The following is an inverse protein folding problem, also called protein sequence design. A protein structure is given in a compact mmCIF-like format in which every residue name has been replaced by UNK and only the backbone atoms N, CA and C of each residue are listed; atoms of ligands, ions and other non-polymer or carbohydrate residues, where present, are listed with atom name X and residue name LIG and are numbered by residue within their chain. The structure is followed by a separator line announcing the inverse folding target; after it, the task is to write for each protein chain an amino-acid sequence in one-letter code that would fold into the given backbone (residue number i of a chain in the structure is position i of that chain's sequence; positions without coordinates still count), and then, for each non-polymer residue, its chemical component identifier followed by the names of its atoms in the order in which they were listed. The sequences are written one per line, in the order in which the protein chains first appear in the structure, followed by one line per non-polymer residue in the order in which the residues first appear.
data_IF_363687407312
#
_entry.id   IF_363687407312
#
_cell.length_a   1.000
_cell.length_b   1.000
_cell.length_c   1.000
_cell.angle_alpha   90.00
_cell.angle_beta   90.00
_cell.angle_gamma   90.00
#
_symmetry.space_group_name_H-M   'P 1'
#
loop_
_entity.id
_entity.type
_entity.pdbx_description
1 polymer ?
#
# COMPACT_ATOMS: atom_id res chain seq x y z
N UNK A 1 23.70 3.45 -5.71
CA UNK A 1 23.23 3.93 -7.67
C UNK A 1 22.73 5.67 -6.95
N UNK A 2 22.94 5.80 -8.46
CA UNK A 2 22.46 7.14 -8.24
C UNK A 2 20.85 7.68 -8.37
N UNK A 3 20.53 8.71 -7.09
CA UNK A 3 18.95 8.40 -6.65
C UNK A 3 18.18 10.31 -7.18
N UNK A 4 19.17 10.45 -8.28
CA UNK A 4 19.10 12.27 -8.46
C UNK A 4 17.45 12.37 -9.43
N UNK A 5 16.69 12.10 -8.67
CA UNK A 5 15.27 12.19 -9.13
C UNK A 5 14.17 11.79 -8.76
N UNK A 6 13.21 13.09 -8.34
CA UNK A 6 12.43 13.08 -6.88
C UNK A 6 11.42 12.69 -8.22
N UNK A 7 10.98 12.88 -9.07
CA UNK A 7 10.13 12.79 -10.12
C UNK A 7 10.28 11.74 -10.99
N UNK A 8 9.50 10.29 -10.68
CA UNK A 8 9.97 9.31 -11.86
C UNK A 8 8.44 9.24 -12.87
N UNK A 9 8.48 8.35 -13.73
CA UNK A 9 7.35 7.76 -14.87
C UNK A 9 6.57 6.63 -14.19
N UNK A 10 5.44 6.68 -14.18
CA UNK A 10 4.64 5.42 -13.78
C UNK A 10 4.75 4.32 -14.44
N UNK A 11 5.62 4.18 -15.52
CA UNK A 11 6.52 2.87 -16.04
C UNK A 11 7.73 2.33 -15.19
N UNK A 12 8.31 3.21 -14.76
CA UNK A 12 9.78 3.00 -13.93
C UNK A 12 9.05 2.78 -12.37
N UNK A 13 8.77 3.37 -12.03
CA UNK A 13 7.80 3.13 -10.29
C UNK A 13 6.77 2.26 -10.52
N UNK A 14 5.99 1.69 -11.02
CA UNK A 14 5.36 0.53 -10.85
C UNK A 14 5.05 -0.56 -12.31
N UNK A 15 4.86 0.17 -13.48
CA UNK A 15 4.86 -0.83 -14.70
C UNK A 15 6.37 -1.85 -14.58
N UNK A 16 7.52 -1.56 -15.21
CA UNK A 16 8.35 -1.66 -14.88
C UNK A 16 9.40 -2.76 -13.49
N UNK A 17 8.46 -2.36 -12.53
CA UNK A 17 8.83 -3.19 -11.64
C UNK A 17 7.47 -4.78 -11.60
N UNK A 18 6.78 -4.94 -12.76
CA UNK A 18 5.23 -5.98 -12.93
C UNK A 18 4.30 -6.08 -11.62
N UNK A 19 4.32 -4.36 -11.63
CA UNK A 19 3.36 -4.05 -10.58
C UNK A 19 2.08 -4.00 -11.49
N UNK A 20 0.68 -4.26 -11.38
CA UNK A 20 -0.34 -4.19 -12.42
C UNK A 20 -0.83 -2.95 -12.46
N UNK A 21 -1.36 -2.48 -13.32
CA UNK A 21 -2.26 -0.71 -13.75
C UNK A 21 -2.99 -0.82 -12.48
N UNK A 22 -4.35 -1.72 -12.40
CA UNK A 22 -5.57 -1.72 -11.22
C UNK A 22 -4.76 -2.06 -9.55
N UNK A 23 -3.62 -1.48 -9.50
CA UNK A 23 -2.76 -1.80 -8.27
C UNK A 23 -3.88 -0.79 -7.07
N UNK A 24 -3.89 -0.50 -6.23
CA UNK A 24 -4.79 0.14 -5.57
C UNK A 24 -3.13 1.51 -4.71
N UNK A 25 -2.23 0.81 -4.87
CA UNK A 25 -0.72 1.80 -4.95
C UNK A 25 -0.73 2.85 -5.86
N UNK A 26 -1.09 2.75 -7.04
CA UNK A 26 -1.56 3.71 -8.23
C UNK A 26 -2.54 4.83 -7.69
N UNK A 27 -3.10 4.91 -7.22
CA UNK A 27 -4.48 5.60 -7.12
C UNK A 27 -4.22 7.03 -6.63
N UNK A 28 -4.76 7.95 -6.85
CA UNK A 28 -4.57 9.05 -6.40
C UNK A 28 -4.42 9.54 -5.08
N UNK A 29 -5.31 8.43 -4.28
CA UNK A 29 -5.00 8.67 -2.99
C UNK A 29 -4.12 7.92 -2.09
N UNK A 30 -3.27 7.10 -2.57
CA UNK A 30 -1.78 6.92 -2.22
C UNK A 30 -0.72 7.47 -2.94
N UNK A 31 -0.97 7.91 -3.88
CA UNK A 31 0.11 8.50 -4.47
C UNK A 31 0.25 9.42 -5.52
N UNK A 32 1.41 10.93 -5.41
CA UNK A 32 1.29 12.33 -5.56
C UNK A 32 1.78 12.26 -7.14
N UNK A 33 0.21 12.33 -7.99
CA UNK A 33 0.51 12.61 -9.27
C UNK A 33 1.09 14.01 -9.46
N UNK A 34 1.89 14.38 -10.67
CA UNK A 34 2.44 15.38 -11.13
C UNK A 34 1.36 16.33 -11.98
N UNK A 35 1.20 17.41 -11.76
CA UNK A 35 0.17 18.31 -12.94
C UNK A 35 1.29 18.58 -14.26
N UNK A 36 2.61 19.02 -13.46
CA UNK A 36 3.64 19.85 -14.47
C UNK A 36 5.07 19.55 -13.74
N UNK A 37 5.81 18.84 -14.88
CA UNK A 37 5.31 18.15 -16.34
C UNK A 37 4.32 16.81 -16.26
N UNK A 38 3.05 16.50 -16.03
CA UNK A 38 1.87 15.57 -16.21
C UNK A 38 2.45 14.46 -16.79
N UNK A 39 2.91 14.17 -17.82
CA UNK A 39 3.56 13.13 -18.86
C UNK A 39 5.22 12.65 -18.96
N UNK A 40 5.61 12.12 -19.20
CA UNK A 40 7.06 11.91 -19.46
C UNK A 40 7.24 11.59 -20.82
N UNK A 41 7.76 12.51 -21.20
CA UNK A 41 8.69 12.60 -22.84
C UNK A 41 9.27 11.45 -23.78
N UNK A 42 10.23 10.50 -22.94
CA UNK A 42 10.99 9.64 -23.17
C UNK A 42 10.41 8.22 -22.37
N UNK A 43 10.94 7.10 -22.94
CA UNK A 43 10.70 5.56 -22.25
C UNK A 43 11.40 5.14 -23.18
N UNK A 44 12.31 3.50 -22.50
CA UNK A 44 12.78 3.04 -23.95
C UNK A 44 11.61 2.23 -24.50
N UNK A 45 11.10 2.71 -25.25
CA UNK A 45 9.80 1.82 -26.41
C UNK A 45 10.32 0.21 -26.56
N UNK A 46 11.44 -0.43 -26.63
CA UNK A 46 11.36 -1.42 -27.32
C UNK A 46 11.30 -2.08 -25.65
N UNK A 47 11.82 -1.75 -24.70
CA UNK A 47 11.14 -2.42 -23.46
C UNK A 47 10.08 -2.33 -22.96
N UNK A 48 9.35 -0.94 -23.15
CA UNK A 48 7.93 -0.49 -23.00
C UNK A 48 7.45 -1.74 -23.24
N UNK A 49 7.00 -2.07 -24.84
CA UNK A 49 6.65 -2.98 -25.12
C UNK A 49 6.52 -5.00 -25.09
N UNK A 50 8.27 -4.83 -24.49
CA UNK A 50 8.13 -6.38 -23.75
C UNK A 50 7.07 -6.27 -22.34
N UNK A 51 7.28 -5.13 -21.51
CA UNK A 51 6.46 -4.93 -20.14
C UNK A 51 5.15 -4.95 -20.43
N UNK A 52 4.54 -4.59 -21.54
CA UNK A 52 3.45 -4.17 -22.30
C UNK A 52 2.71 -5.75 -22.35
N UNK A 53 3.64 -6.73 -23.11
CA UNK A 53 3.22 -8.23 -23.49
C UNK A 53 3.17 -8.76 -22.41
N UNK A 54 4.24 -8.87 -21.53
CA UNK A 54 4.22 -9.49 -20.24
C UNK A 54 3.41 -9.26 -19.31
N UNK A 55 2.73 -8.09 -18.89
CA UNK A 55 1.46 -7.37 -18.40
C UNK A 55 0.09 -8.09 -19.02
N UNK A 56 -0.06 -7.72 -20.38
CA UNK A 56 -1.32 -8.28 -20.79
C UNK A 56 -1.53 -9.86 -21.18
N UNK A 57 -0.76 -10.28 -21.77
CA UNK A 57 -0.78 -12.16 -22.49
C UNK A 57 0.17 -12.70 -21.41
N UNK A 58 1.01 -12.46 -20.90
CA UNK A 58 2.26 -13.00 -20.08
C UNK A 58 3.73 -13.45 -21.01
N UNK A 59 4.20 -14.41 -21.03
CA UNK A 59 5.74 -14.55 -21.53
C UNK A 59 6.56 -14.70 -20.09
N UNK A 60 7.67 -15.65 -20.53
CA UNK A 60 8.83 -16.00 -19.85
C UNK A 60 8.51 -17.49 -18.69
N UNK A 61 7.58 -17.66 -18.94
CA UNK A 61 6.94 -19.11 -18.52
C UNK A 61 5.54 -17.94 -17.59
N UNK A 62 5.27 -17.33 -17.34
CA UNK A 62 4.19 -16.51 -16.67
C UNK A 62 3.36 -16.24 -17.52
N UNK A 63 1.46 -16.40 -16.35
CA UNK A 63 0.53 -16.14 -17.46
C UNK A 63 -0.21 -14.42 -17.92
N UNK A 64 0.97 -13.53 -17.14
CA UNK A 64 1.01 -12.33 -17.11
C UNK A 64 -0.39 -11.81 -15.93
N UNK A 65 -0.80 -10.94 -16.31
CA UNK A 65 -2.09 -10.28 -15.45
C UNK A 65 -3.59 -10.58 -15.97
N UNK A 66 -3.62 -11.04 -17.51
CA UNK A 66 -4.84 -10.69 -18.29
C UNK A 66 -5.57 -9.58 -18.21
N UNK A 67 -4.84 -8.17 -18.42
CA UNK A 67 -5.69 -7.12 -18.43
C UNK A 67 -5.27 -6.38 -20.09
N UNK A 68 -5.74 -5.42 -19.94
CA UNK A 68 -5.37 -4.43 -21.08
C UNK A 68 -4.87 -3.11 -20.62
N UNK A 69 -3.02 -3.19 -20.99
CA UNK A 69 -2.25 -2.68 -20.01
C UNK A 69 -2.19 -1.17 -21.17
N UNK A 70 -2.56 0.19 -20.37
CA UNK A 70 -2.68 1.64 -20.80
C UNK A 70 -1.31 2.30 -20.99
N UNK A 71 -0.77 2.55 -22.22
CA UNK A 71 0.33 3.48 -22.18
C UNK A 71 0.36 4.57 -21.38
N UNK A 72 -0.98 5.54 -21.72
CA UNK A 72 -1.20 7.01 -21.11
C UNK A 72 -1.39 6.78 -19.32
N UNK A 73 -1.43 5.11 -19.00
CA UNK A 73 -1.20 5.13 -17.30
C UNK A 73 0.37 5.29 -17.26
N UNK A 74 1.23 4.57 -18.09
CA UNK A 74 2.51 4.32 -17.75
C UNK A 74 3.28 5.66 -18.02
N UNK A 75 2.76 6.48 -18.92
CA UNK A 75 3.63 7.89 -19.32
C UNK A 75 3.09 8.96 -17.91
N UNK A 76 2.28 8.76 -16.95
CA UNK A 76 2.10 9.76 -15.96
C UNK A 76 3.05 9.73 -15.14
N UNK A 77 4.06 11.29 -15.01
CA UNK A 77 4.83 11.20 -13.95
C UNK A 77 4.19 11.42 -12.45
N UNK A 78 5.12 11.25 -11.41
CA UNK A 78 4.73 10.79 -10.11
C UNK A 78 5.83 11.47 -9.51
N UNK A 79 5.54 11.81 -7.87
CA UNK A 79 6.73 11.74 -6.89
C UNK A 79 7.09 9.67 -6.63
N UNK A 80 8.08 10.14 -6.80
CA UNK A 80 8.40 8.35 -6.48
C UNK A 80 7.83 8.23 -5.16
N UNK A 81 7.54 6.59 -4.89
CA UNK A 81 7.00 5.65 -4.07
C UNK A 81 7.62 5.41 -3.37
N UNK A 82 8.78 5.02 -4.02
CA UNK A 82 9.94 3.97 -3.32
C UNK A 82 11.31 3.84 -3.69
N UNK A 83 12.30 3.48 -3.40
CA UNK A 83 13.69 3.48 -4.20
C UNK A 83 13.57 2.11 -5.32
N UNK A 84 13.20 1.54 -5.30
CA UNK A 84 12.84 0.33 -5.95
C UNK A 84 12.54 0.91 -7.51
N UNK A 85 11.96 1.83 -7.45
CA UNK A 85 12.11 2.86 -8.72
C UNK A 85 13.78 2.91 -9.93
N UNK A 86 14.32 2.89 -8.93
CA UNK A 86 15.70 3.02 -8.96
C UNK A 86 16.44 1.78 -9.52
N UNK A 87 16.28 1.01 -8.59
CA UNK A 87 16.33 -0.20 -8.88
C UNK A 87 16.26 -0.82 -10.29
N UNK A 88 14.97 -1.25 -11.02
CA UNK A 88 14.65 -1.02 -12.01
C UNK A 88 15.13 -0.50 -12.96
N UNK A 89 15.46 1.03 -13.09
CA UNK A 89 16.56 1.59 -13.69
C UNK A 89 18.01 1.12 -14.13
N UNK A 90 18.77 0.83 -13.12
CA UNK A 90 19.65 0.64 -12.76
C UNK A 90 20.21 -1.25 -13.39
N UNK A 91 18.80 -2.23 -13.17
CA UNK A 91 18.95 -3.49 -13.38
C UNK A 91 18.62 -3.49 -15.05
N UNK A 92 18.04 -2.71 -15.89
CA UNK A 92 17.57 -2.47 -16.59
C UNK A 92 19.22 -2.23 -17.73
N UNK A 93 19.51 -0.84 -17.14
CA UNK A 93 20.97 -0.28 -17.83
C UNK A 93 22.15 -1.69 -17.47
N UNK A 94 21.98 -2.44 -16.72
CA UNK A 94 22.81 -3.38 -16.57
C UNK A 94 22.47 -4.70 -17.76
N UNK A 95 21.04 -4.66 -17.71
CA UNK A 95 21.03 -5.78 -19.27
C UNK A 95 21.21 -5.22 -20.66
N UNK A 96 21.67 -4.00 -20.36
CA UNK A 96 21.86 -3.92 -21.95
C UNK A 96 23.73 -3.45 -22.08
N UNK A 97 24.36 -4.38 -21.22
CA UNK A 97 25.47 -4.67 -21.17
C UNK A 97 25.99 -6.39 -21.21
N UNK A 98 27.47 -6.87 -21.35
CA UNK A 98 27.47 -8.13 -20.94
C UNK A 98 27.23 -8.16 -19.42
N UNK A 99 26.50 -9.51 -19.06
CA UNK A 99 26.41 -9.57 -17.76
C UNK A 99 27.57 -9.66 -16.59
N UNK A 100 27.47 -8.71 -15.81
CA UNK A 100 28.74 -8.88 -14.24
C UNK A 100 27.91 -8.91 -13.13
N UNK A 101 28.10 -9.38 -12.18
CA UNK A 101 27.59 -9.72 -10.77
C UNK A 101 27.81 -8.43 -10.48
N UNK A 102 26.52 -7.84 -9.47
CA UNK A 102 26.63 -6.64 -8.86
C UNK A 102 25.56 -6.46 -7.29
N UNK A 103 26.17 -5.74 -6.46
CA UNK A 103 25.78 -5.26 -5.62
C UNK A 103 25.67 -3.44 -5.71
N UNK A 104 24.64 -3.62 -5.20
CA UNK A 104 23.62 -1.80 -5.18
C UNK A 104 22.94 -1.41 -4.03
N UNK A 105 23.18 -0.12 -3.52
CA UNK A 105 22.39 -0.06 -2.46
C UNK A 105 21.71 1.97 -2.80
N UNK A 106 20.76 2.27 -2.16
CA UNK A 106 20.56 3.64 -2.21
C UNK A 106 19.76 3.88 -0.41
N UNK A 107 20.36 5.08 -0.42
CA UNK A 107 19.52 6.04 0.76
C UNK A 107 18.65 7.05 -0.14
N UNK A 108 17.50 6.93 -0.03
CA UNK A 108 17.26 8.66 -0.95
C UNK A 108 15.78 8.84 -0.04
N UNK A 109 14.64 9.83 -0.30
CA UNK A 109 13.52 10.19 0.16
C UNK A 109 12.98 9.79 -1.03
N UNK A 110 11.33 9.27 -0.19
CA UNK A 110 10.34 8.85 -1.31
C UNK A 110 9.11 9.60 -1.10
N UNK A 111 8.11 9.68 -1.85
CA UNK A 111 6.98 10.53 -0.95
C UNK A 111 5.64 9.81 -1.15
N UNK A 112 4.87 9.55 -0.57
CA UNK A 112 3.53 8.82 -0.58
C UNK A 112 2.53 10.08 0.04
N UNK A 113 1.36 9.78 -0.53
CA UNK A 113 0.04 10.73 -0.27
C UNK A 113 -0.61 9.60 0.98
N UNK A 114 -0.08 9.29 1.96
CA UNK A 114 -0.41 8.77 3.23
C UNK A 114 -0.85 9.75 4.48
N UNK A 115 -1.78 9.77 4.77
CA UNK A 115 -2.47 10.94 6.30
C UNK A 115 -1.02 10.83 6.99
N UNK A 116 -0.64 11.85 7.35
CA UNK A 116 0.37 12.76 8.02
C UNK A 116 -0.09 12.77 9.52
N UNK A 117 0.44 11.92 10.36
CA UNK A 117 0.26 11.21 11.51
C UNK A 117 1.35 11.32 12.31
N UNK A 118 1.43 10.78 14.00
CA UNK A 118 2.82 10.51 14.43
C UNK A 118 4.16 10.16 14.01
N UNK A 119 3.54 9.32 12.96
CA UNK A 119 4.17 8.10 12.75
C UNK A 119 4.59 7.91 11.00
N UNK A 120 4.00 8.68 10.80
CA UNK A 120 3.93 8.21 9.07
C UNK A 120 3.93 10.16 8.53
N UNK A 121 5.15 10.72 7.82
CA UNK A 121 5.08 11.68 6.95
C UNK A 121 4.53 11.49 5.47
N UNK A 122 4.40 12.20 4.48
CA UNK A 122 4.17 12.33 3.54
C UNK A 122 5.39 12.25 2.65
N UNK A 123 6.45 11.97 2.94
CA UNK A 123 8.13 11.74 2.77
C UNK A 123 8.85 11.45 3.93
N UNK A 124 9.84 10.47 3.41
CA UNK A 124 10.57 9.58 4.46
C UNK A 124 11.82 9.35 3.52
N UNK A 125 12.88 8.97 3.70
CA UNK A 125 13.95 8.27 3.68
C UNK A 125 14.17 6.71 3.74
N UNK A 126 13.88 6.07 2.36
CA UNK A 126 13.61 4.32 2.54
C UNK A 126 15.59 4.53 2.19
N UNK A 127 15.76 2.98 2.89
CA UNK A 127 17.16 2.52 2.40
C UNK A 127 16.50 1.10 1.51
N UNK A 128 17.32 1.12 0.34
CA UNK A 128 17.38 -0.15 -0.45
C UNK A 128 18.45 -0.95 -0.59
N UNK A 129 18.94 -1.71 -0.47
CA UNK A 129 19.94 -3.14 -0.96
C UNK A 129 19.47 -4.09 -2.31
N UNK A 130 20.20 -4.60 -3.05
CA UNK A 130 19.98 -5.43 -3.97
C UNK A 130 21.42 -6.29 -4.39
N UNK A 131 21.37 -7.15 -5.04
CA UNK A 131 22.40 -8.42 -5.25
C UNK A 131 21.83 -9.31 -6.33
N UNK A 132 22.47 -8.44 -7.26
CA UNK A 132 22.33 -9.68 -8.86
C UNK A 132 23.33 -10.09 -9.21
N UNK A 133 23.32 -11.70 -9.32
CA UNK A 133 24.44 -12.62 -9.49
C UNK A 133 23.38 -13.87 -9.80
N UNK A 134 24.06 -14.85 -10.31
CA UNK A 134 23.97 -16.19 -10.93
C UNK A 134 23.54 -17.37 -9.54
N UNK A 135 22.72 -17.96 -9.39
CA UNK A 135 22.23 -18.87 -8.64
C UNK A 135 21.74 -18.46 -7.32
N UNK A 136 21.65 -17.57 -6.93
CA UNK A 136 21.16 -16.40 -5.75
C UNK A 136 19.66 -17.77 -5.53
N UNK A 137 19.46 -17.64 -3.63
CA UNK A 137 18.77 -18.48 -3.39
C UNK A 137 17.86 -17.42 -2.26
N UNK A 138 16.55 -18.13 -1.63
CA UNK A 138 16.27 -17.40 -0.24
C UNK A 138 16.96 -17.62 0.71
N UNK A 139 17.62 -18.88 0.84
CA UNK A 139 19.02 -18.61 1.76
C UNK A 139 20.15 -17.74 1.32
N UNK A 140 20.44 -17.45 0.63
CA UNK A 140 21.47 -16.25 0.20
C UNK A 140 20.85 -14.73 0.75
N UNK A 141 19.58 -14.26 0.42
CA UNK A 141 19.26 -13.25 1.17
C UNK A 141 19.22 -13.34 2.14
N UNK A 142 18.75 -14.59 3.24
CA UNK A 142 18.43 -14.68 4.56
C UNK A 142 19.76 -14.17 5.05
N UNK A 143 20.63 -15.20 4.69
CA UNK A 143 22.25 -14.78 5.32
C UNK A 143 23.02 -12.84 5.13
N UNK A 144 22.53 -12.64 4.19
CA UNK A 144 22.75 -11.41 3.84
C UNK A 144 21.70 -10.28 4.32
N UNK A 145 20.53 -10.87 5.35
CA UNK A 145 20.00 -9.82 6.28
C UNK A 145 20.79 -10.15 7.24
N UNK A 146 20.92 -11.39 8.05
CA UNK A 146 21.97 -11.75 9.03
C UNK A 146 23.21 -10.54 9.15
N UNK A 147 23.66 -10.96 8.32
CA UNK A 147 25.22 -10.31 8.54
C UNK A 147 24.80 -8.54 7.94
N UNK A 148 23.42 -8.16 7.07
CA UNK A 148 23.54 -6.57 7.59
C UNK A 148 22.91 -5.86 9.55
N UNK A 149 22.34 -6.55 9.53
CA UNK A 149 21.38 -5.90 10.63
C UNK A 149 22.37 -6.42 11.95
N UNK A 150 23.30 -7.50 12.00
CA UNK A 150 23.80 -8.08 12.53
C UNK A 150 25.02 -6.50 13.44
N UNK A 151 25.16 -6.39 12.03
CA UNK A 151 26.66 -4.63 12.01
C UNK A 151 25.50 -4.13 12.82
N UNK A 152 24.20 -3.79 12.67
CA UNK A 152 23.36 -3.09 13.59
C UNK A 152 23.11 -3.06 14.61
N UNK A 153 23.84 -4.18 15.26
CA UNK A 153 23.00 -4.38 16.86
C UNK A 153 22.25 -5.33 16.85
N UNK A 154 21.31 -5.91 15.77
CA UNK A 154 20.09 -6.93 15.94
C UNK A 154 20.50 -8.09 15.25
N UNK A 155 20.85 -8.90 15.95
CA UNK A 155 21.22 -10.18 16.14
C UNK A 155 19.96 -11.46 16.14
N UNK A 156 19.15 -10.89 17.06
CA UNK A 156 17.72 -11.81 16.59
C UNK A 156 16.82 -11.35 15.54
N UNK A 157 16.90 -12.39 14.19
CA UNK A 157 15.81 -12.09 13.03
C UNK A 157 14.77 -13.47 13.46
N UNK A 158 13.80 -12.98 12.80
CA UNK A 158 12.81 -13.58 12.29
C UNK A 158 12.14 -13.02 11.11
N UNK A 159 11.89 -14.24 10.34
CA UNK A 159 11.16 -14.09 8.77
C UNK A 159 9.78 -14.48 8.73
N UNK A 160 8.65 -13.61 7.94
CA UNK A 160 7.64 -13.54 7.58
C UNK A 160 7.27 -14.10 6.63
N UNK A 161 6.54 -15.04 5.76
CA UNK A 161 6.11 -14.55 4.78
C UNK A 161 5.35 -13.46 4.26
N UNK A 162 5.47 -12.97 2.98
CA UNK A 162 4.68 -11.71 2.73
C UNK A 162 4.37 -11.44 1.45
N UNK A 163 3.47 -10.42 1.06
CA UNK A 163 3.72 -10.72 -0.65
C UNK A 163 3.91 -9.20 -0.98
N UNK A 164 4.71 -9.02 -2.17
CA UNK A 164 4.89 -7.55 -2.80
C UNK A 164 4.70 -7.76 -4.07
N UNK A 165 4.44 -7.24 -5.05
CA UNK A 165 3.71 -7.35 -6.46
C UNK A 165 5.42 -7.88 -7.54
N UNK A 166 6.66 -7.37 -7.01
CA UNK A 166 7.82 -7.51 -7.75
C UNK A 166 8.43 -8.83 -7.30
N UNK A 167 7.85 -9.45 -5.94
CA UNK A 167 9.28 -10.29 -6.11
C UNK A 167 8.38 -11.66 -5.38
N UNK A 168 9.05 -12.46 -5.52
CA UNK A 168 8.77 -14.01 -5.11
C UNK A 168 9.86 -15.06 -5.19
N UNK A 169 10.18 -15.48 -3.90
CA UNK A 169 9.51 -15.06 -2.76
C UNK A 169 9.30 -14.09 -1.98
N UNK A 170 8.70 -13.54 -0.85
CA UNK A 170 9.24 -11.88 -0.07
C UNK A 170 9.09 -13.09 0.99
N UNK A 171 9.59 -11.93 2.50
CA UNK A 171 9.75 -12.69 3.43
C UNK A 171 9.40 -10.59 3.93
N UNK A 172 8.44 -10.32 4.99
CA UNK A 172 8.84 -9.24 6.17
C UNK A 172 10.18 -9.72 7.04
N UNK A 173 11.13 -9.05 7.46
CA UNK A 173 11.86 -8.92 8.76
C UNK A 173 11.90 -8.45 10.25
N UNK A 174 11.56 -9.20 10.71
CA UNK A 174 11.00 -8.93 12.45
C UNK A 174 12.38 -9.07 13.17
N UNK A 175 12.97 -8.15 14.00
CA UNK A 175 13.94 -8.31 15.05
C UNK A 175 13.00 -8.17 16.83
N UNK A 176 13.65 -8.91 17.44
CA UNK A 176 13.33 -8.77 18.86
C UNK A 176 13.52 -7.62 19.50
N UNK A 177 12.85 -7.11 20.25
CA UNK A 177 13.39 -5.78 20.71
C UNK A 177 13.51 -6.08 22.51
N UNK A 178 14.20 -6.36 23.14
CA UNK A 178 14.37 -6.51 24.42
C UNK A 178 13.85 -5.29 25.14
N UNK A 179 14.02 -4.52 25.15
CA UNK A 179 13.32 -2.70 26.07
C UNK A 179 11.45 -3.16 25.59
N UNK A 180 11.07 -3.94 25.04
CA UNK A 180 9.40 -4.00 24.44
C UNK A 180 8.85 -5.69 24.86
N UNK A 181 9.85 -6.45 24.93
CA UNK A 181 9.92 -8.12 25.17
C UNK A 181 9.34 -8.28 23.92
N UNK A 182 9.03 -7.89 22.93
CA UNK A 182 8.31 -7.87 21.43
C UNK A 182 8.90 -8.11 19.99
N UNK A 183 8.95 -8.85 19.52
CA UNK A 183 8.77 -9.16 17.76
C UNK A 183 8.68 -7.68 16.78
N UNK A 184 9.81 -6.61 16.59
CA UNK A 184 8.99 -5.84 15.78
C UNK A 184 9.49 -5.97 14.14
N UNK A 185 8.41 -5.68 13.46
CA UNK A 185 9.21 -5.48 11.71
C UNK A 185 9.94 -4.18 12.27
N UNK A 186 10.94 -4.39 11.16
CA UNK A 186 12.19 -3.58 10.77
C UNK A 186 12.53 -3.45 9.28
N UNK A 187 12.09 -4.05 8.55
CA UNK A 187 12.65 -4.02 7.24
C UNK A 187 11.42 -5.20 5.89
N UNK A 188 11.31 -4.94 5.28
CA UNK A 188 11.32 -6.00 3.62
C UNK A 188 11.84 -6.84 3.17
N UNK A 189 11.85 -7.62 1.94
CA UNK A 189 13.10 -7.95 1.21
C UNK A 189 11.95 -8.79 0.41
N UNK A 190 12.71 -9.62 -0.57
CA UNK A 190 11.92 -10.64 -1.69
C UNK A 190 13.30 -11.11 -2.57
N UNK A 191 12.86 -11.80 -3.33
CA UNK A 191 13.54 -11.88 -4.64
C UNK A 191 12.39 -11.34 -6.11
N UNK A 192 13.05 -11.01 -7.15
CA UNK A 192 12.81 -9.91 -7.78
C UNK A 192 11.95 -10.88 -8.48
N UNK A 193 11.11 -11.00 -9.27
CA UNK A 193 9.92 -11.73 -10.16
C UNK A 193 10.85 -11.80 -11.67
N UNK A 194 10.72 -12.56 -12.13
CA UNK A 194 11.15 -13.05 -13.39
C UNK A 194 10.62 -12.40 -14.76
N UNK A 195 9.20 -12.31 -14.12
CA UNK A 195 8.40 -11.28 -15.75
C UNK A 195 8.85 -9.57 -15.20
N UNK A 196 9.69 -9.37 -14.37
CA UNK A 196 10.15 -7.70 -13.94
C UNK A 196 11.63 -7.54 -14.62
N UNK A 197 12.63 -9.27 -14.20
CA UNK A 197 13.72 -9.50 -15.01
C UNK A 197 14.18 -9.39 -16.25
N UNK A 198 13.42 -10.38 -16.66
CA UNK A 198 13.36 -10.96 -18.37
C UNK A 198 13.51 -9.88 -19.13
N UNK A 199 11.98 -9.33 -19.13
CA UNK A 199 11.62 -7.78 -20.39
C UNK A 199 12.80 -7.39 -19.96
N UNK A 200 14.00 -7.09 -19.18
CA UNK A 200 14.90 -6.03 -19.02
C UNK A 200 16.02 -6.31 -20.16
N UNK A 201 15.68 -7.50 -20.65
CA UNK A 201 17.29 -8.61 -21.19
C UNK A 201 18.13 -9.51 -20.17
N UNK A 202 18.04 -9.23 -18.81
CA UNK A 202 18.86 -10.18 -18.07
C UNK A 202 18.60 -12.01 -18.31
N UNK A 203 20.18 -12.14 -18.31
CA UNK A 203 20.02 -13.53 -18.35
C UNK A 203 19.32 -14.77 -17.62
N UNK A 204 18.37 -15.50 -18.05
CA UNK A 204 17.10 -16.43 -17.59
C UNK A 204 18.00 -17.08 -16.24
N UNK A 205 19.31 -17.52 -15.96
CA UNK A 205 19.89 -18.22 -15.01
C UNK A 205 20.43 -16.42 -13.99
N UNK A 206 20.26 -15.34 -14.37
CA UNK A 206 20.32 -14.45 -12.79
C UNK A 206 19.25 -14.22 -12.30
N UNK A 207 19.39 -14.17 -10.99
CA UNK A 207 18.88 -14.03 -9.97
C UNK A 207 19.12 -12.44 -9.54
N UNK A 208 18.00 -11.58 -8.87
CA UNK A 208 18.13 -10.82 -7.51
C UNK A 208 17.48 -10.76 -6.69
N UNK A 209 18.19 -10.59 -5.58
CA UNK A 209 18.03 -10.38 -3.76
C UNK A 209 17.74 -9.01 -4.00
N UNK A 210 16.76 -8.42 -2.96
CA UNK A 210 16.51 -7.23 -2.72
C UNK A 210 16.20 -6.69 -0.99
N UNK A 211 16.47 -6.07 -0.67
CA UNK A 211 15.19 -5.58 0.57
C UNK A 211 15.98 -3.90 1.35
N UNK A 212 14.67 -3.66 1.77
CA UNK A 212 14.43 -2.46 2.02
C UNK A 212 13.76 -1.90 3.70
N UNK A 213 14.14 -0.41 3.94
CA UNK A 213 13.64 -0.58 5.45
C UNK A 213 13.76 0.96 5.34
N UNK A 214 12.56 1.73 5.99
CA UNK A 214 12.94 3.50 6.94
C UNK A 214 13.90 3.74 7.07
N UNK A 215 14.63 4.63 7.24
CA UNK A 215 15.99 5.18 7.75
C UNK A 215 14.94 5.90 9.18
N UNK A 216 14.04 6.90 9.04
CA UNK A 216 13.54 7.46 9.99
C UNK A 216 12.87 6.32 11.40
N UNK A 217 12.83 5.41 11.23
CA UNK A 217 12.60 4.21 12.46
C UNK A 217 13.56 3.38 12.84
N UNK A 218 14.91 3.08 12.58
CA UNK A 218 15.90 2.66 13.27
C UNK A 218 16.53 4.20 13.97
N UNK A 219 16.43 5.69 13.50
CA UNK A 219 16.63 6.78 13.82
C UNK A 219 15.84 7.13 15.12
N UNK A 220 14.65 7.10 14.94
CA UNK A 220 13.18 7.38 15.90
C UNK A 220 13.88 6.55 17.25
N UNK A 221 13.97 5.21 16.92
CA UNK A 221 14.69 3.97 17.88
C UNK A 221 15.94 5.07 18.23
N UNK A 222 17.11 4.54 17.96
CA UNK A 222 17.78 5.25 18.57
C UNK A 222 18.11 6.53 19.36
N UNK A 223 17.60 7.63 19.31
CA UNK A 223 17.32 8.73 19.90
C UNK A 223 15.72 8.71 20.70
N UNK A 224 15.04 7.72 20.63
CA UNK A 224 14.17 8.02 22.17
C UNK A 224 12.96 9.02 21.37
N UNK A 225 13.25 9.01 20.05
CA UNK A 225 11.83 9.64 19.60
C UNK A 225 10.86 9.35 19.52
N UNK A 226 9.35 9.89 20.05
CA UNK A 226 8.24 9.73 20.22
C UNK A 226 7.29 9.44 18.69
N UNK A 227 7.49 10.95 18.08
CA UNK A 227 6.79 11.65 16.97
C UNK A 227 8.00 11.88 15.65
N UNK A 228 7.59 11.55 15.13
CA UNK A 228 8.46 11.68 13.24
C UNK A 228 8.75 12.98 12.98
N UNK A 229 7.57 14.08 13.39
CA UNK A 229 8.09 15.61 12.97
C UNK A 229 8.75 16.47 14.04
N UNK A 230 9.17 15.45 14.76
CA UNK A 230 10.56 15.73 15.86
C UNK A 230 11.74 15.79 15.37
N UNK A 231 11.91 14.63 14.01
CA UNK A 231 13.26 14.01 13.83
C UNK A 231 13.45 14.56 12.37
N UNK A 232 11.83 14.58 11.64
CA UNK A 232 12.54 15.52 10.66
C UNK A 232 11.68 16.51 10.00
N UNK A 233 11.48 17.34 9.08
CA UNK A 233 10.95 18.46 8.83
C UNK A 233 11.28 20.17 9.15
N UNK A 234 10.53 20.86 9.13
CA UNK A 234 10.75 22.48 9.78
C UNK A 234 10.53 22.87 10.41
N UNK A 235 10.02 21.91 11.54
CA UNK A 235 9.35 22.10 12.98
C UNK A 235 10.37 21.65 13.78
N UNK A 236 11.41 20.70 13.62
CA UNK A 236 12.34 20.28 14.47
C UNK A 236 12.71 20.83 15.18
N UNK A 237 13.10 20.72 16.56
CA UNK A 237 13.77 21.62 17.53
C UNK A 237 14.94 21.58 17.56
N UNK A 238 15.74 22.74 17.41
CA UNK A 238 17.35 22.83 17.33
C UNK A 238 18.14 22.33 18.27
N UNK A 239 17.19 22.33 19.61
CA UNK A 239 17.84 22.33 20.63
C UNK A 239 18.19 20.80 20.94
N UNK A 240 17.00 20.27 20.24
CA UNK A 240 17.32 18.59 20.27
C UNK A 240 18.58 18.00 19.37
N UNK A 241 18.85 18.53 18.24
CA UNK A 241 20.22 18.15 16.95
C UNK A 241 21.21 18.69 18.08
N UNK A 242 21.18 19.56 18.82
CA UNK A 242 22.85 20.01 19.58
C UNK A 242 23.04 19.70 20.73
N UNK A 243 22.04 18.79 21.53
CA UNK A 243 22.14 18.24 22.33
C UNK A 243 22.01 16.24 22.18
N UNK A 244 21.40 16.00 21.20
CA UNK A 244 21.73 14.44 20.52
C UNK A 244 23.21 14.28 20.85
N UNK A 245 23.42 13.18 20.67
CA UNK A 245 25.38 12.91 20.39
C UNK A 245 25.28 11.96 19.25
N UNK A 246 26.27 12.01 18.86
CA UNK A 246 26.76 11.84 16.84
C UNK A 246 26.26 10.18 17.22
N UNK A 247 25.41 9.92 16.38
CA UNK A 247 25.45 8.29 16.09
C UNK A 247 26.23 7.73 16.05
N UNK A 248 27.06 6.89 16.70
CA UNK A 248 28.45 6.14 16.75
C UNK A 248 27.41 4.57 16.92
N UNK A 249 27.95 4.01 15.42
CA UNK A 249 27.73 2.46 15.52
C UNK A 249 28.83 1.85 16.40
N UNK A 250 28.93 1.67 17.51
CA UNK A 250 30.07 0.96 18.28
C UNK A 250 30.00 -0.59 18.17
N UNK A 251 30.53 -1.23 17.42
CA UNK A 251 30.90 -2.75 17.16
C UNK A 251 31.48 -3.47 18.00
N UNK A 252 31.33 -2.84 19.17
CA UNK A 252 32.04 -3.46 20.58
C UNK A 252 30.94 -3.86 21.39
N UNK A 253 30.47 -5.30 21.22
CA UNK A 253 30.19 -6.16 22.09
C UNK A 253 28.65 -5.78 22.81
N UNK A 254 28.86 -4.49 23.33
CA UNK A 254 27.89 -4.16 24.24
C UNK A 254 26.80 -3.56 22.97
N UNK A 255 25.73 -4.58 22.96
CA UNK A 255 24.84 -4.07 21.71
C UNK A 255 23.97 -2.67 22.04
N UNK A 256 23.94 -1.91 21.44
CA UNK A 256 22.84 -0.55 21.08
C UNK A 256 22.07 -0.50 22.24
N UNK A 257 22.33 0.41 23.78
CA UNK A 257 21.67 0.57 24.54
C UNK A 257 20.49 1.12 24.17
N UNK A 258 19.87 0.24 23.88
CA UNK A 258 18.46 1.25 23.05
C UNK A 258 17.49 1.63 24.17
N UNK A 259 17.16 2.20 24.60
CA UNK A 259 16.04 2.76 25.69
C UNK A 259 15.00 2.72 24.81
N UNK A 260 13.99 2.33 24.44
CA UNK A 260 12.81 2.02 23.33
C UNK A 260 11.38 1.72 24.11
N UNK A 261 10.65 2.27 23.78
CA UNK A 261 9.21 2.65 23.67
C UNK A 261 8.18 2.23 22.38
N UNK A 262 7.34 1.74 22.99
CA UNK A 262 6.47 0.95 21.93
C UNK A 262 5.65 1.43 20.63
N UNK A 263 5.91 0.94 19.37
CA UNK A 263 4.63 1.44 18.39
C UNK A 263 5.03 0.48 17.35
N UNK A 264 4.26 0.74 16.58
CA UNK A 264 3.26 0.08 15.37
C UNK A 264 4.07 -0.20 14.11
N UNK A 265 3.32 -1.28 13.52
CA UNK A 265 4.64 -1.83 11.83
C UNK A 265 3.86 -1.06 10.70
N UNK A 266 4.86 -0.72 9.64
CA UNK A 266 4.52 -0.86 8.30
C UNK A 266 3.65 -1.57 7.89
N UNK A 267 2.10 -1.19 7.38
CA UNK A 267 1.53 -2.11 6.46
C UNK A 267 2.11 -1.30 4.67
N UNK A 268 3.01 -2.18 4.18
CA UNK A 268 3.20 -1.79 3.02
C UNK A 268 1.54 -1.65 2.31
N UNK A 269 1.41 -0.95 1.19
CA UNK A 269 0.01 -0.47 0.09
C UNK A 269 -0.63 -2.08 -0.40
N UNK A 270 -1.61 -2.60 0.20
CA UNK A 270 -2.09 -3.84 0.15
C UNK A 270 -1.37 -5.02 0.36
N UNK A 271 -1.23 -5.14 1.59
CA UNK A 271 -1.13 -6.98 1.84
C UNK A 271 -2.28 -6.92 3.15
N UNK A 272 -3.61 -7.56 2.82
CA UNK A 272 -4.85 -7.99 4.04
C UNK A 272 -4.60 -9.28 4.30
N UNK A 273 -3.72 -9.35 5.44
CA UNK A 273 -3.68 -10.08 6.33
C UNK A 273 -3.30 -9.73 7.58
N UNK A 274 -4.58 -8.87 8.44
CA UNK A 274 -4.43 -8.97 9.48
C UNK A 274 -4.67 -10.59 10.73
N UNK A 275 -3.78 -10.46 11.47
CA UNK A 275 -4.10 -11.60 12.33
C UNK A 275 -5.28 -11.48 13.07
N UNK A 276 -6.65 -11.38 12.92
CA UNK A 276 -7.84 -10.91 13.57
C UNK A 276 -8.24 -12.33 13.21
N UNK A 277 -8.76 -12.99 14.81
CA UNK A 277 -9.90 -14.34 14.46
C UNK A 277 -10.94 -13.75 14.32
N UNK A 278 -11.26 -12.50 13.72
CA UNK A 278 -12.52 -12.27 12.82
C UNK A 278 -12.72 -11.93 11.50
N UNK A 279 -13.34 -12.56 10.86
CA UNK A 279 -13.87 -12.21 9.28
C UNK A 279 -13.41 -11.00 9.02
N UNK A 280 -12.57 -10.48 8.02
CA UNK A 280 -12.88 -8.69 8.13
C UNK A 280 -14.33 -8.48 7.12
N UNK A 281 -14.82 -8.11 8.58
CA UNK A 281 -16.36 -7.10 8.39
C UNK A 281 -15.94 -6.15 6.80
N UNK A 282 -16.19 -6.68 5.88
CA UNK A 282 -16.14 -5.39 4.72
C UNK A 282 -17.23 -4.43 5.03
N UNK A 283 -16.68 -3.69 5.07
CA UNK A 283 -17.32 -2.07 5.29
C UNK A 283 -17.82 -1.32 3.67
N UNK A 284 -18.51 -0.36 3.59
CA UNK A 284 -19.04 -0.02 2.76
C UNK A 284 -20.04 -0.45 1.86
N UNK A 285 -20.64 0.63 1.02
CA UNK A 285 -21.91 0.08 -0.12
C UNK A 285 -21.02 -1.47 -0.18
N UNK A 286 -22.45 -2.26 -0.69
CA UNK A 286 -22.78 -3.08 -1.65
C UNK A 286 -23.53 -3.69 -2.34
N UNK A 287 -24.45 -2.54 -2.45
CA UNK A 287 -25.40 -2.41 -3.85
C UNK A 287 -25.46 -1.31 -4.06
N UNK A 288 -24.94 -0.70 -5.12
CA UNK A 288 -24.95 0.91 -5.37
C UNK A 288 -26.37 1.33 -6.32
N UNK A 289 -26.05 2.50 -6.52
CA UNK A 289 -27.66 3.05 -6.93
C UNK A 289 -27.82 2.47 -8.39
N UNK A 290 -29.18 1.74 -8.78
CA UNK A 290 -29.68 1.52 -9.81
C UNK A 290 -29.98 -0.22 -9.78
N UNK A 291 -28.91 -0.71 -8.36
CA UNK A 291 -28.85 -2.69 -8.59
C UNK A 291 -29.79 -2.83 -8.29
N UNK A 292 -30.28 -3.63 -8.49
CA UNK A 292 -31.17 -5.02 -8.47
C UNK A 292 -30.92 -6.12 -7.18
N UNK A 293 -32.07 -5.51 -5.88
CA UNK A 293 -31.74 -6.21 -4.88
C UNK A 293 -33.12 -6.79 -4.25
N UNK A 294 -32.96 -7.90 -3.62
CA UNK A 294 -34.14 -8.49 -3.02
C UNK A 294 -34.35 -8.44 -1.68
N UNK A 295 -35.49 -8.74 -0.47
CA UNK A 295 -35.48 -8.84 1.03
C UNK A 295 -34.17 -9.90 1.57
N UNK A 296 -33.46 -8.64 2.50
CA UNK A 296 -32.67 -9.26 2.90
C UNK A 296 -31.21 -9.42 2.71
N UNK A 297 -31.07 -8.81 0.72
CA UNK A 297 -29.61 -8.07 0.71
C UNK A 297 -29.20 -7.26 1.32
N UNK A 298 -27.98 -7.12 1.67
CA UNK A 298 -27.08 -6.12 2.18
C UNK A 298 -26.78 -5.01 0.98
N UNK A 299 -27.16 -3.73 1.97
CA UNK A 299 -27.10 -2.62 0.92
C UNK A 299 -25.99 -1.53 1.21
N UNK A 300 -25.83 -1.61 2.60
CA UNK A 300 -24.89 -1.00 3.46
C UNK A 300 -24.19 -1.49 4.47
N UNK A 301 -23.03 -2.06 4.61
CA UNK A 301 -22.23 -2.36 6.01
C UNK A 301 -21.52 -1.11 6.68
N UNK A 302 -21.93 -0.89 7.35
CA UNK A 302 -21.65 0.62 8.00
C UNK A 302 -21.11 0.74 9.69
N UNK A 303 -20.50 1.68 10.51
CA UNK A 303 -20.63 1.65 11.68
C UNK A 303 -21.09 3.39 11.90
N UNK A 304 -22.15 3.30 12.67
CA UNK A 304 -23.21 4.39 12.73
C UNK A 304 -24.15 4.96 11.52
N UNK A 305 -24.36 5.88 11.93
CA UNK A 305 -25.39 6.44 11.03
C UNK A 305 -25.22 7.08 9.41
N UNK A 306 -24.03 6.86 8.78
CA UNK A 306 -23.23 7.66 7.45
C UNK A 306 -24.62 7.51 6.39
N UNK A 307 -24.85 6.67 6.81
CA UNK A 307 -26.37 5.67 5.75
C UNK A 307 -27.56 5.87 6.59
N UNK A 308 -28.48 6.52 6.22
CA UNK A 308 -29.98 6.51 6.82
C UNK A 308 -31.06 5.23 6.27
N UNK A 309 -31.55 4.32 7.05
CA UNK A 309 -32.41 3.89 5.98
C UNK A 309 -33.70 4.37 5.84
N UNK A 310 -34.06 4.84 4.33
CA UNK A 310 -35.35 4.92 3.87
C UNK A 310 -36.33 4.09 3.61
N UNK A 311 -36.91 4.18 2.69
CA UNK A 311 -37.98 3.36 2.04
C UNK A 311 -37.89 1.86 1.48
N UNK A 312 -38.31 1.02 2.49
CA UNK A 312 -38.28 -0.32 2.28
C UNK A 312 -36.72 -0.95 2.39
N UNK A 313 -35.98 0.00 3.38
CA UNK A 313 -34.36 -0.63 3.94
C UNK A 313 -34.57 -0.63 5.27
N UNK A 314 -33.94 -1.82 6.03
CA UNK A 314 -34.04 -2.31 7.64
C UNK A 314 -32.84 -1.89 7.85
N UNK A 315 -32.36 -1.27 9.16
CA UNK A 315 -31.48 -1.27 9.98
C UNK A 315 -31.33 -2.46 11.03
N UNK A 316 -30.22 -3.08 10.95
CA UNK A 316 -29.56 -3.86 11.60
C UNK A 316 -28.69 -3.17 13.11
N UNK A 317 -28.97 -4.43 14.33
CA UNK A 317 -28.10 -3.83 15.27
C UNK A 317 -26.78 -2.96 15.42
N UNK A 318 -25.89 -4.05 14.31
CA UNK A 318 -24.80 -3.27 13.44
C UNK A 318 -24.55 -2.29 12.78
N UNK A 319 -25.67 -1.11 12.68
CA UNK A 319 -26.09 -0.83 11.52
C UNK A 319 -26.02 -1.17 10.50
N UNK A 320 -25.80 -2.26 9.96
CA UNK A 320 -25.97 -2.49 8.37
C UNK A 320 -27.06 -2.23 7.92
N UNK A 321 -27.12 -1.76 6.81
CA UNK A 321 -28.29 -1.24 6.06
C UNK A 321 -29.03 -2.65 5.03
N UNK A 322 -30.28 -3.28 4.79
CA UNK A 322 -30.60 -4.11 4.52
C UNK A 322 -31.87 -4.25 4.20
N UNK A 323 -32.34 -4.64 2.53
CA UNK A 323 -33.27 -4.36 1.89
C UNK A 323 -34.63 -5.33 2.46
N UNK A 324 -35.47 -4.65 2.60
CA UNK A 324 -36.78 -5.25 3.04
C UNK A 324 -37.84 -5.86 1.96
N UNK A 325 -38.16 -5.40 0.76
CA UNK A 325 -38.59 -5.57 -0.31
C UNK A 325 -37.65 -5.51 -1.84
N UNK A 326 -37.74 -6.60 -2.82
CA UNK A 326 -37.45 -6.37 -3.98
C UNK A 326 -37.55 -5.32 -5.01
N UNK A 327 -36.15 -4.56 -5.36
CA UNK A 327 -36.27 -3.47 -6.02
C UNK A 327 -34.99 -2.60 -6.10
N UNK A 328 -35.15 -1.94 -7.26
CA UNK A 328 -34.04 -1.07 -7.44
C UNK A 328 -33.65 -0.25 -6.06
N UNK A 329 -31.94 -0.04 -5.56
CA UNK A 329 -31.42 1.17 -4.73
C UNK A 329 -30.92 2.16 -5.06
N UNK A 330 -32.08 3.07 -4.40
CA UNK A 330 -31.88 4.25 -4.65
C UNK A 330 -31.10 4.91 -3.65
N UNK A 331 -29.93 5.98 -3.75
CA UNK A 331 -29.48 7.18 -2.41
C UNK A 331 -29.77 8.51 -3.05
N UNK A 332 -30.11 9.08 -1.72
CA UNK A 332 -30.73 9.88 -2.12
C UNK A 332 -29.90 11.17 -0.94
N UNK A 333 -29.71 12.49 -1.28
CA UNK A 333 -28.98 13.37 -0.28
C UNK A 333 -29.48 14.57 0.45
N UNK A 334 -30.19 14.32 1.25
CA UNK A 334 -31.68 15.79 1.50
C UNK A 334 -30.69 17.33 1.77
N UNK A 335 -30.90 18.14 1.04
CA UNK A 335 -30.15 19.34 0.05
C UNK A 335 -29.98 19.94 1.68
N UNK A 336 -30.65 20.14 2.59
CA UNK A 336 -30.86 20.79 3.97
C UNK A 336 -30.20 20.49 4.62
N UNK A 337 -30.16 19.18 4.90
CA UNK A 337 -28.89 18.78 6.18
C UNK A 337 -28.11 18.27 6.25
N UNK A 338 -28.12 17.78 4.35
CA UNK A 338 -26.84 17.05 4.46
C UNK A 338 -26.88 14.97 4.14
N UNK A 339 -27.88 14.95 4.94
CA UNK A 339 -28.11 13.96 5.72
C UNK A 339 -28.07 12.56 4.45
N UNK A 340 -27.68 11.65 4.12
CA UNK A 340 -28.04 10.49 3.22
C UNK A 340 -28.96 10.05 3.46
N UNK A 341 -29.23 9.16 2.62
CA UNK A 341 -30.67 8.39 2.88
C UNK A 341 -30.27 6.84 1.22
N UNK A 342 -31.07 6.20 2.18
CA UNK A 342 -30.99 4.70 1.02
C UNK A 342 -32.40 4.14 1.15
N UNK A 343 -32.98 3.81 -0.58
CA UNK A 343 -34.40 3.32 -0.52
C UNK A 343 -34.25 2.18 -1.24
N UNK A 344 -35.23 1.66 -1.78
CA UNK A 344 -35.15 0.64 -2.42
C UNK A 344 -36.71 0.96 -3.29
N UNK A 345 -36.44 0.99 -4.52
CA UNK A 345 -37.99 1.30 -5.25
C UNK A 345 -37.95 -0.19 -5.60
N UNK A 346 -39.45 -0.70 -5.26
CA UNK A 346 -40.14 -1.55 -5.67
C UNK A 346 -40.27 -1.99 -7.14
N UNK A 347 -40.50 -3.38 -7.18
CA UNK A 347 -40.10 -3.47 -9.18
C UNK A 347 -41.96 -3.60 -9.37
N UNK A 348 -42.86 -3.55 -8.25
CA UNK A 348 -43.96 -3.88 -8.68
C UNK A 348 -45.00 -2.80 -8.31
N UNK A 349 -44.12 -1.69 -8.07
CA UNK A 349 -45.51 -0.24 -7.14
C UNK A 349 -45.26 -0.64 -5.45
N UNK A 350 -45.59 0.54 -5.03
CA UNK A 350 -45.93 1.05 -3.56
C UNK A 350 -46.94 0.79 -3.06
N UNK A 351 -46.18 -0.14 -1.94
CA UNK A 351 -47.18 -0.76 -0.90
C UNK A 351 -46.83 0.31 0.36
N UNK A 352 -47.33 1.09 1.29
CA UNK A 352 -47.50 1.98 2.21
C UNK A 352 -46.69 1.03 3.51
N UNK A 353 -45.64 1.12 4.11
CA UNK A 353 -45.18 0.50 5.36
C UNK A 353 -46.45 0.34 6.64
N UNK A 354 -46.69 -0.79 6.53
CA UNK A 354 -47.54 -0.94 7.89
C UNK A 354 -47.31 0.17 9.24
N UNK A 355 -45.99 0.50 9.38
CA UNK A 355 -45.74 1.62 10.99
C UNK A 355 -46.66 2.80 10.32
N UNK A 356 -47.09 3.12 9.15
CA UNK A 356 -47.90 4.53 8.40
C UNK A 356 -48.81 3.73 8.10
N UNK A 357 -49.81 2.68 8.13
CA UNK A 357 -50.93 1.95 8.36
C UNK A 357 -51.51 2.32 9.30
N UNK A 358 -51.23 2.83 10.78
CA UNK A 358 -52.35 3.02 11.45
C UNK A 358 -52.08 4.52 12.18
N UNK A 359 -51.48 5.73 10.99
CA UNK A 359 -51.98 6.99 11.37
C UNK A 359 -52.95 7.58 10.41
N UNK A 360 -53.72 6.81 9.92
CA UNK A 360 -54.93 7.83 8.90
C UNK A 360 -56.12 7.52 9.61
N UNK A 361 -56.51 6.99 11.02
CA UNK A 361 -57.70 7.74 10.99
C UNK A 361 -57.87 8.95 12.11
N UNK A 362 -58.26 10.23 11.53
CA UNK A 362 -58.78 11.35 12.15
C UNK A 362 -60.27 10.68 11.75
N UNK A 363 -61.22 10.99 12.69
CA UNK A 363 -62.16 11.00 12.08
C UNK A 363 -63.01 12.14 11.40
N UNK A 364 -64.38 11.45 10.93
CA UNK A 364 -65.05 12.34 9.53
C UNK A 364 -65.38 13.49 10.31
N UNK A 365 -65.33 14.86 9.26
CA UNK A 365 -65.69 15.89 9.45
C UNK A 365 -67.04 15.83 9.04
N UNK A 366 -68.03 15.83 9.74
CA UNK A 366 -69.72 16.06 8.89
C UNK A 366 -69.88 17.35 8.30
N UNK A 367 -69.98 17.36 7.04
CA UNK A 367 -70.64 18.04 6.40
C UNK A 367 -71.74 18.98 7.55
N UNK A 368 -71.86 20.07 7.59
CA UNK A 368 -73.58 21.04 8.00
C UNK A 368 -73.05 22.25 7.47
#
# INVERSE_FOLDING_TARGET
MPTNNFVESSFWNFDALFQPQQHPARDSHDTFFLKEPSTTRKLPEDYVERVKRVHESGGYGSRGYGYEWKREEANKNLLRTHTTAVSSRMLYALAQGPFAPKRYYSIDRVFRNEAVDRTHLAEFHQIEGLICDRGLTLGHLIGVLHDFFSRLGMSKLKFKPAYNPYTEPSMEIFSYHEGLQKWVEIGNSGMFRPEMLLPMGLPEDVQVIAWGLSLERPTMILYGIDNIRDLFGHKVDLSLIKRNPICRLDVSGEGLSLVFRRWATKKTAGSTKNGRDSLPKNLGVKKFGGERVIPGNIIVRQRGTRFHPGNYVGIGKDHTLYALKEGCVKFERHKLTGRKWVHVEPKEGYESHPVYASAGAAPEMKTA
#
